data_IF_335884857787
#
_entry.id   IF_335884857787
#
_cell.length_a   1.000
_cell.length_b   1.000
_cell.length_c   1.000
_cell.angle_alpha   90.00
_cell.angle_beta   90.00
_cell.angle_gamma   90.00
#
_symmetry.space_group_name_H-M   'P 1'
#
loop_
_entity.id
_entity.type
_entity.pdbx_description
1 polymer ?
#
# COMPACT_ATOMS: atom_id res chain seq x y z
N UNK A 1 6.28 -5.05 -1.19
CA UNK A 1 5.32 -4.74 -2.11
C UNK A 1 5.95 -3.36 -2.73
N UNK A 2 5.96 -2.85 -3.97
CA UNK A 2 6.04 -1.98 -5.06
C UNK A 2 5.11 -1.03 -5.60
N UNK A 3 4.33 -0.22 -5.47
CA UNK A 3 3.70 0.81 -6.00
C UNK A 3 3.96 1.87 -6.87
N UNK A 4 3.64 2.63 -7.95
CA UNK A 4 3.84 3.73 -8.47
C UNK A 4 4.30 5.18 -7.45
N UNK A 5 3.29 4.91 -6.40
CA UNK A 5 3.35 5.37 -5.06
C UNK A 5 3.86 5.50 -4.11
N UNK A 6 4.42 4.28 -3.57
CA UNK A 6 4.83 4.03 -2.84
C UNK A 6 5.81 2.34 -2.54
N UNK A 7 7.10 2.18 -1.59
CA UNK A 7 7.52 0.89 -1.47
C UNK A 7 6.94 0.37 -0.16
N UNK A 8 6.47 -0.47 0.20
CA UNK A 8 6.79 -1.12 1.36
C UNK A 8 6.76 -2.43 1.95
N UNK A 9 7.60 -2.57 2.52
CA UNK A 9 7.98 -3.94 3.81
C UNK A 9 7.32 -4.29 4.63
N UNK A 10 6.82 -5.53 4.79
CA UNK A 10 6.04 -6.08 6.50
C UNK A 10 6.99 -7.45 6.95
N UNK A 11 7.31 -7.34 7.85
CA UNK A 11 7.99 -8.85 8.47
C UNK A 11 8.19 -8.86 9.65
N UNK A 12 8.49 -10.34 10.32
CA UNK A 12 9.00 -10.09 11.62
C UNK A 12 10.07 -10.62 11.68
N UNK A 13 10.69 -9.27 12.73
CA UNK A 13 11.91 -8.76 12.89
C UNK A 13 12.55 -8.53 14.51
N UNK A 14 13.47 -8.97 14.69
CA UNK A 14 13.88 -8.55 16.26
C UNK A 14 14.32 -6.93 16.35
N UNK A 15 14.84 -6.38 15.12
CA UNK A 15 14.92 -4.86 15.12
C UNK A 15 14.70 -4.62 13.94
N UNK A 16 13.99 -3.09 13.60
CA UNK A 16 13.22 -2.96 12.18
C UNK A 16 14.25 -2.38 11.32
N UNK A 17 16.23 -2.36 11.77
CA UNK A 17 17.19 -2.11 11.55
C UNK A 17 17.39 -3.37 10.27
N UNK A 18 17.16 -4.43 10.22
CA UNK A 18 17.15 -5.68 10.10
C UNK A 18 16.20 -5.49 8.39
N UNK A 19 15.26 -5.35 8.64
CA UNK A 19 14.35 -5.18 7.35
C UNK A 19 14.95 -3.61 6.13
N UNK A 20 15.32 -2.45 7.24
CA UNK A 20 15.77 -1.38 6.64
C UNK A 20 17.28 -1.60 6.05
N UNK A 21 18.04 -1.98 6.59
CA UNK A 21 19.30 -3.02 6.03
C UNK A 21 18.62 -3.59 4.70
N UNK A 22 18.00 -4.44 4.81
CA UNK A 22 17.84 -5.39 3.65
C UNK A 22 17.31 -4.72 2.30
N UNK A 23 16.61 -3.50 2.61
CA UNK A 23 15.99 -2.29 1.70
C UNK A 23 16.91 -1.70 1.24
N UNK A 24 17.68 -1.46 1.83
CA UNK A 24 18.77 -0.59 1.51
C UNK A 24 20.45 -0.85 0.95
N UNK A 25 20.21 -2.47 1.22
CA UNK A 25 20.99 -3.30 0.27
C UNK A 25 20.74 -3.59 -1.03
N UNK A 26 19.70 -3.78 -1.14
CA UNK A 26 18.78 -4.04 -2.31
C UNK A 26 18.13 -2.88 -3.07
N UNK A 27 18.48 -1.47 -2.73
CA UNK A 27 17.94 -0.44 -3.50
C UNK A 27 19.43 0.22 -3.51
N UNK A 28 19.21 1.65 -4.12
CA UNK A 28 20.82 2.51 -4.72
C UNK A 28 20.72 4.15 -3.44
N UNK A 29 19.87 3.19 -2.42
CA UNK A 29 19.45 4.13 -1.31
C UNK A 29 20.60 4.05 0.14
N UNK A 30 20.78 4.93 1.04
CA UNK A 30 21.28 4.52 2.37
C UNK A 30 19.96 4.68 3.47
N UNK A 31 21.53 4.22 4.95
CA UNK A 31 20.23 4.20 5.74
C UNK A 31 19.76 5.75 5.89
N UNK A 32 20.91 6.47 6.02
CA UNK A 32 20.32 8.13 6.23
C UNK A 32 19.47 8.51 5.23
N UNK A 33 19.19 8.68 4.14
CA UNK A 33 17.95 8.46 3.37
C UNK A 33 16.33 7.95 3.97
N UNK A 34 16.91 6.78 4.41
CA UNK A 34 16.14 6.05 4.69
C UNK A 34 15.04 6.97 5.99
N UNK A 35 16.13 7.30 6.91
CA UNK A 35 15.35 7.46 8.30
C UNK A 35 14.88 9.29 7.97
N UNK A 36 15.12 9.76 6.81
CA UNK A 36 14.85 11.62 6.20
C UNK A 36 13.37 11.26 6.02
N UNK A 37 13.14 10.00 5.15
CA UNK A 37 11.48 10.03 3.86
C UNK A 37 11.04 8.69 4.51
N UNK A 38 11.39 7.79 5.53
CA UNK A 38 10.66 6.43 5.35
C UNK A 38 10.28 6.79 6.94
N UNK A 39 8.68 6.00 6.89
CA UNK A 39 8.25 5.92 8.09
C UNK A 39 8.25 4.42 8.60
N UNK A 40 8.65 3.67 10.21
CA UNK A 40 8.63 2.63 10.55
C UNK A 40 7.31 2.31 12.24
N UNK A 41 6.40 1.86 11.23
CA UNK A 41 4.82 0.91 11.97
C UNK A 41 5.93 -0.46 12.55
N UNK A 42 5.05 -0.50 14.26
CA UNK A 42 5.94 -1.81 14.85
C UNK A 42 4.02 -2.26 15.35
N UNK A 43 3.89 -4.11 15.74
CA UNK A 43 2.76 -4.14 16.50
C UNK A 43 1.27 -3.90 15.63
N UNK A 44 0.88 -3.35 17.03
CA UNK A 44 -0.55 -2.95 16.16
C UNK A 44 -0.59 -1.65 15.02
N UNK A 45 0.19 -0.63 15.36
CA UNK A 45 0.34 0.26 14.43
C UNK A 45 0.81 -0.37 12.98
N UNK A 46 1.71 -1.10 13.05
CA UNK A 46 2.07 -1.91 11.55
C UNK A 46 0.76 -2.49 10.72
N UNK A 47 -0.30 -3.54 12.05
CA UNK A 47 -1.52 -3.83 11.80
C UNK A 47 -2.70 -3.11 11.23
N UNK A 48 -2.84 -2.23 11.33
CA UNK A 48 -3.47 -0.60 11.30
C UNK A 48 -2.77 -0.16 10.46
N UNK A 49 -2.31 -0.02 10.16
CA UNK A 49 -1.72 0.66 8.64
C UNK A 49 -1.90 -0.41 7.73
N UNK A 50 -1.60 -1.40 7.93
CA UNK A 50 -1.98 -2.52 6.54
C UNK A 50 -3.60 -2.72 6.31
N UNK A 51 -4.19 -2.05 7.06
CA UNK A 51 -5.70 -2.19 7.11
C UNK A 51 -6.48 -0.51 6.44
N UNK A 52 -5.30 0.31 6.60
CA UNK A 52 -5.46 1.60 6.45
C UNK A 52 -4.77 1.40 4.46
N UNK A 53 -4.33 1.15 4.42
CA UNK A 53 -3.63 0.96 3.13
C UNK A 53 -4.59 0.08 2.41
N UNK A 54 -4.83 -1.02 2.63
CA UNK A 54 -5.83 -2.26 1.90
C UNK A 54 -6.82 -1.78 1.62
N UNK A 55 -7.51 -0.77 2.65
CA UNK A 55 -8.93 -0.32 2.42
C UNK A 55 -8.90 0.61 2.14
N UNK A 56 -8.07 1.83 1.07
CA UNK A 56 -7.76 2.53 0.37
C UNK A 56 -8.03 3.67 1.10
N UNK A 57 -7.64 3.65 2.71
CA UNK A 57 -7.97 4.80 3.20
C UNK A 57 -6.89 6.18 3.54
N UNK A 58 -5.26 5.27 3.04
CA UNK A 58 -4.45 5.59 3.19
C UNK A 58 -3.55 6.41 1.39
N UNK A 59 -4.93 5.94 0.93
CA UNK A 59 -4.47 6.43 -0.46
C UNK A 59 -4.26 7.70 -0.85
N UNK A 60 -3.40 8.01 -1.64
CA UNK A 60 -3.59 9.58 -2.31
C UNK A 60 -5.08 9.69 -3.38
N UNK A 61 -5.62 9.03 -3.64
CA UNK A 61 -6.88 9.01 -4.43
C UNK A 61 -8.30 8.20 -3.62
N UNK A 62 -8.77 8.79 -2.35
CA UNK A 62 -9.23 8.09 -1.31
C UNK A 62 -10.58 7.54 -2.37
N UNK A 63 -10.80 5.98 -1.45
CA UNK A 63 -11.41 4.54 -2.61
C UNK A 63 -10.56 4.37 -3.82
N UNK A 64 -8.89 4.52 -3.68
CA UNK A 64 -8.62 3.90 -4.98
C UNK A 64 -8.40 2.38 -4.30
N UNK A 65 -8.73 1.22 -5.07
CA UNK A 65 -8.55 -0.09 -4.68
C UNK A 65 -7.16 -0.62 -5.63
N UNK A 66 -6.26 0.19 -6.30
CA UNK A 66 -5.54 -0.84 -7.07
C UNK A 66 -4.28 -1.16 -5.71
N UNK A 67 -3.80 -0.75 -4.87
CA UNK A 67 -3.08 -1.02 -3.71
C UNK A 67 -3.52 -2.23 -3.34
N UNK A 68 -4.37 -2.96 -3.01
CA UNK A 68 -5.16 -3.79 -2.75
C UNK A 68 -4.92 -5.57 -3.71
N UNK A 69 -4.87 -4.87 -4.86
CA UNK A 69 -4.44 -5.88 -5.97
C UNK A 69 -3.29 -6.06 -5.42
N UNK A 70 -2.23 -5.10 -5.42
CA UNK A 70 -0.48 -5.07 -5.30
C UNK A 70 -0.11 -6.12 -4.10
N UNK A 71 -1.30 -5.49 -2.94
CA UNK A 71 -0.63 -6.40 -1.51
C UNK A 71 -0.90 -8.16 -1.83
N UNK A 72 -2.39 -8.38 -2.29
CA UNK A 72 -2.55 -9.83 -2.99
C UNK A 72 -1.41 -10.18 -3.54
N UNK A 73 -0.82 -9.83 -4.98
CA UNK A 73 0.00 -10.28 -5.71
C UNK A 73 1.62 -10.64 -4.78
N UNK A 74 2.07 -9.30 -4.04
CA UNK A 74 3.37 -9.58 -3.13
C UNK A 74 3.02 -10.72 -2.14
N UNK A 75 1.90 -10.93 -1.65
CA UNK A 75 1.47 -11.19 -0.66
C UNK A 75 1.60 -13.00 -1.17
N UNK A 76 1.29 -13.54 -2.16
CA UNK A 76 1.05 -14.95 -2.71
C UNK A 76 2.19 -15.09 -3.16
N UNK A 77 2.97 -14.84 -3.79
CA UNK A 77 4.88 -14.35 -4.24
C UNK A 77 5.36 -14.81 -2.65
N UNK A 78 5.48 -14.34 -1.56
CA UNK A 78 6.40 -14.22 -0.99
C UNK A 78 5.60 -16.00 0.03
N UNK A 79 4.00 -16.48 -0.47
CA UNK A 79 3.58 -17.40 0.18
C UNK A 79 4.22 -18.79 -0.93
N UNK A 80 4.39 -18.83 -1.97
CA UNK A 80 4.82 -19.60 -2.75
C UNK A 80 6.42 -19.84 -2.30
N UNK A 81 7.51 -18.93 -2.13
CA UNK A 81 8.84 -19.02 -1.56
C UNK A 81 8.77 -19.09 0.18
N UNK A 82 7.71 -20.01 0.58
CA UNK A 82 7.62 -20.09 1.97
C UNK A 82 8.26 -18.58 3.23
N UNK A 83 8.31 -17.58 2.68
CA UNK A 83 8.17 -16.17 3.76
C UNK A 83 7.20 -15.89 4.31
N UNK A 84 5.95 -16.90 4.32
CA UNK A 84 4.70 -16.10 5.11
C UNK A 84 4.48 -17.11 5.80
N UNK A 85 4.35 -16.33 7.21
CA UNK A 85 3.87 -17.63 8.72
C UNK A 85 2.33 -17.18 8.87
N UNK A 86 2.00 -18.04 9.81
CA UNK A 86 0.31 -18.11 9.63
C UNK A 86 -0.14 -17.09 10.89
N UNK A 87 0.89 -15.94 10.70
CA UNK A 87 -0.11 -15.13 11.15
C UNK A 87 -0.29 -14.10 10.27
N UNK A 88 0.78 -14.16 8.86
CA UNK A 88 1.01 -12.88 8.01
C UNK A 88 -0.44 -13.26 6.92
N UNK A 89 -0.33 -14.86 6.96
CA UNK A 89 -1.98 -15.35 6.24
C UNK A 89 -3.00 -14.51 6.59
N UNK A 90 -2.72 -14.92 7.69
CA UNK A 90 -4.23 -14.69 8.79
C UNK A 90 -4.94 -12.73 8.67
N UNK A 91 -3.79 -12.55 8.36
CA UNK A 91 -3.60 -10.23 8.38
C UNK A 91 -3.90 -10.55 7.09
N UNK A 92 -3.26 -10.73 6.05
CA UNK A 92 -3.58 -10.05 4.81
C UNK A 92 -4.85 -10.63 4.42
N UNK A 93 -5.16 -11.74 4.81
CA UNK A 93 -6.59 -12.52 4.45
C UNK A 93 -7.72 -11.79 4.91
N UNK A 94 -7.28 -10.72 6.06
CA UNK A 94 -8.36 -10.58 6.69
C UNK A 94 -8.49 -8.78 6.11
N UNK A 95 -7.35 -8.24 5.48
CA UNK A 95 -7.19 -7.15 5.16
C UNK A 95 -7.87 -7.08 3.60
N UNK A 96 -8.11 -8.29 3.07
CA UNK A 96 -8.76 -8.49 1.84
C UNK A 96 -10.01 -8.20 2.23
N UNK A 97 -10.35 -9.13 2.59
CA UNK A 97 -11.87 -9.64 3.34
C UNK A 97 -12.19 -7.97 3.77
N UNK A 98 -11.67 -7.24 4.69
CA UNK A 98 -11.79 -5.65 5.29
C UNK A 98 -12.31 -4.53 4.13
N UNK A 99 -11.39 -5.02 3.06
CA UNK A 99 -11.03 -4.32 1.35
C UNK A 99 -12.50 -4.26 0.77
N UNK A 100 -12.54 -5.55 0.36
CA UNK A 100 -13.81 -5.91 -0.39
C UNK A 100 -15.03 -4.98 0.32
N UNK A 101 -15.32 -5.57 2.17
CA UNK A 101 -16.50 -4.96 2.64
C UNK A 101 -16.44 -3.51 2.30
N UNK A 102 -15.73 -2.72 2.17
CA UNK A 102 -15.31 -1.07 2.45
C UNK A 102 -15.95 -1.14 0.74
N UNK A 103 -15.74 -1.68 0.04
CA UNK A 103 -15.69 -1.23 -1.40
C UNK A 103 -17.27 -1.46 -1.63
N UNK A 104 -17.57 -2.68 -1.21
CA UNK A 104 -19.83 -2.98 -1.16
C UNK A 104 -20.24 -2.24 -0.27
N UNK A 105 -19.87 -2.43 0.88
CA UNK A 105 -20.92 -1.29 2.06
C UNK A 105 -21.20 0.23 2.05
N UNK A 106 -20.06 0.63 1.70
CA UNK A 106 -19.64 2.18 1.66
C UNK A 106 -19.58 2.45 0.20
N UNK A 107 -20.25 4.13 0.13
CA UNK A 107 -20.11 5.19 -0.31
C UNK A 107 -18.55 5.32 -0.83
N UNK A 108 -17.46 5.08 -0.13
CA UNK A 108 -16.26 5.91 -0.45
C UNK A 108 -15.54 5.42 -2.06
N UNK A 109 -15.86 4.14 -2.39
CA UNK A 109 -15.57 3.95 -3.96
C UNK A 109 -16.28 4.76 -4.95
N UNK A 110 -17.78 5.34 -4.31
CA UNK A 110 -18.71 5.94 -5.73
C UNK A 110 -17.63 6.94 -6.41
N UNK A 111 -16.77 7.28 -5.43
CA UNK A 111 -16.26 8.57 -5.66
C UNK A 111 -14.82 8.67 -5.78
N UNK A 112 -14.23 7.18 -5.55
CA UNK A 112 -13.09 6.85 -6.02
C UNK A 112 -12.88 7.11 -7.72
N UNK A 113 -11.91 8.04 -8.19
CA UNK A 113 -11.74 8.75 -9.27
C UNK A 113 -10.24 8.37 -9.41
N UNK A 114 -10.17 7.32 -10.26
CA UNK A 114 -8.29 6.77 -10.39
C UNK A 114 -7.70 8.14 -11.08
N UNK A 115 -6.14 7.89 -10.55
CA UNK A 115 -5.33 8.78 -11.01
C UNK A 115 -5.69 9.16 -12.51
N UNK A 116 -5.50 8.53 -13.39
CA UNK A 116 -6.62 8.74 -14.96
C UNK A 116 -7.25 9.33 -15.11
N UNK A 117 -8.53 9.56 -14.14
CA UNK A 117 -10.04 10.00 -14.10
C UNK A 117 -9.87 11.63 -13.30
N UNK A 118 -8.71 11.46 -12.34
CA UNK A 118 -8.11 12.99 -11.94
C UNK A 118 -7.75 13.47 -12.83
N UNK A 119 -6.28 13.08 -13.42
CA UNK A 119 -5.91 13.56 -14.69
C UNK A 119 -7.08 14.63 -15.74
N UNK A 120 -7.77 13.40 -16.18
CA UNK A 120 -8.69 14.05 -17.32
C UNK A 120 -9.22 15.17 -16.85
N UNK A 121 -10.36 14.91 -15.44
CA UNK A 121 -10.95 16.03 -14.72
C UNK A 121 -9.80 17.83 -14.21
N UNK A 122 -8.70 17.39 -14.46
CA UNK A 122 -7.93 18.15 -14.18
C UNK A 122 -7.62 19.30 -15.32
N UNK A 123 -7.43 18.28 -16.54
CA UNK A 123 -7.52 18.84 -18.43
C UNK A 123 -8.71 19.45 -18.36
N UNK A 124 -9.62 19.07 -18.08
CA UNK A 124 -11.10 19.24 -18.70
C UNK A 124 -11.22 21.18 -17.88
N UNK A 125 -10.55 20.71 -16.33
CA UNK A 125 -11.15 22.11 -15.50
C UNK A 125 -9.98 23.50 -16.05
N UNK A 126 -9.10 23.26 -16.29
CA UNK A 126 -7.63 24.05 -16.47
C UNK A 126 -7.26 24.18 -17.98
N UNK A 127 -7.47 23.49 -19.06
CA UNK A 127 -7.59 23.36 -19.86
C UNK A 127 -8.72 24.30 -20.97
N UNK A 128 -8.50 25.34 -20.93
CA UNK A 128 -10.20 25.92 -21.64
C UNK A 128 -9.73 25.59 -23.32
N UNK A 129 -11.11 25.03 -23.77
CA UNK A 129 -11.06 24.26 -25.48
C UNK A 129 -10.62 25.60 -25.82
N UNK A 130 -9.27 25.23 -26.13
CA UNK A 130 -8.82 25.98 -27.62
C UNK A 130 -9.89 25.37 -28.57
N UNK A 131 -10.51 25.97 -28.75
CA UNK A 131 -11.01 26.08 -30.46
C UNK A 131 -10.85 27.13 -31.36
#
# INVERSE_FOLDING_TARGET
MGSISRTEVYGFVHHPYELIKLLCENSNGSVEEFQQSAYIYKNEEAVNHMFRVGTGLDSQILGDFEIISQIKIAFYHSKQEGLVNTFLDRLVNAVIQASKKVKTETKISSGATSVSFASVQYIIRNVADTT
#
